data_IF_491560148630
#
_entry.id   IF_491560148630
#
_cell.length_a   1.000
_cell.length_b   1.000
_cell.length_c   1.000
_cell.angle_alpha   90.00
_cell.angle_beta   90.00
_cell.angle_gamma   90.00
#
_symmetry.space_group_name_H-M   'P 1'
#
loop_
_entity.id
_entity.type
_entity.pdbx_description
1 polymer ?
#
# COMPACT_ATOMS: atom_id res chain seq x y z
N UNK A 1 2.54 18.72 5.27
CA UNK A 1 3.67 17.20 5.62
C UNK A 1 2.91 16.20 5.39
N UNK A 2 3.50 15.38 4.18
CA UNK A 2 3.18 13.81 3.59
C UNK A 2 2.55 13.42 4.90
N UNK A 3 1.68 11.94 4.66
CA UNK A 3 1.29 11.05 5.41
C UNK A 3 2.46 9.86 5.87
N UNK A 4 3.22 9.80 4.98
CA UNK A 4 5.06 9.10 5.71
C UNK A 4 5.62 10.11 4.90
N UNK A 5 7.21 9.84 5.70
CA UNK A 5 8.33 10.02 5.05
C UNK A 5 8.40 9.69 3.04
N UNK A 6 9.22 10.59 2.74
CA UNK A 6 9.14 10.07 0.99
C UNK A 6 9.92 8.64 0.80
N UNK A 7 9.86 8.51 -0.25
CA UNK A 7 10.69 7.37 -0.25
C UNK A 7 10.81 6.07 0.90
N UNK A 8 9.84 6.13 1.37
CA UNK A 8 9.18 4.67 2.69
C UNK A 8 8.11 4.20 1.84
N UNK A 9 8.28 2.88 2.23
CA UNK A 9 7.08 2.32 2.28
C UNK A 9 6.27 1.51 3.22
N UNK A 10 5.06 1.05 3.68
CA UNK A 10 4.74 0.31 4.36
C UNK A 10 4.27 -0.43 3.91
N UNK A 11 3.90 -1.86 4.70
CA UNK A 11 2.96 -2.66 5.15
C UNK A 11 2.22 -3.09 6.10
N UNK A 12 0.77 -2.97 5.85
CA UNK A 12 0.31 -3.43 6.73
C UNK A 12 -0.37 -5.12 6.78
N UNK A 13 0.01 -6.09 7.75
CA UNK A 13 -0.65 -7.33 7.69
C UNK A 13 -1.44 -7.64 8.46
N UNK A 14 -2.55 -8.48 8.67
CA UNK A 14 -3.46 -8.92 9.29
C UNK A 14 -3.60 -10.61 9.29
N UNK A 15 -3.20 -10.93 10.30
CA UNK A 15 -3.26 -12.52 10.54
C UNK A 15 -1.89 -13.23 10.26
N UNK A 16 -1.02 -12.17 10.73
CA UNK A 16 0.29 -12.63 10.90
C UNK A 16 0.93 -12.09 12.53
N UNK A 17 2.02 -12.75 12.96
CA UNK A 17 2.56 -11.92 14.54
C UNK A 17 3.38 -10.57 14.06
N UNK A 18 3.49 -9.44 14.76
CA UNK A 18 4.75 -8.90 14.44
C UNK A 18 6.25 -9.63 13.42
N UNK A 19 6.71 -10.67 14.78
CA UNK A 19 8.20 -11.08 14.95
C UNK A 19 8.47 -11.61 13.39
N UNK A 20 7.14 -12.38 13.42
CA UNK A 20 6.80 -13.30 11.88
C UNK A 20 7.19 -12.44 10.19
N UNK A 21 6.11 -11.02 10.48
CA UNK A 21 6.23 -10.36 9.39
C UNK A 21 7.88 -9.64 9.29
N UNK A 22 8.35 -8.79 10.49
CA UNK A 22 9.40 -8.79 10.52
C UNK A 22 10.85 -9.39 9.98
N UNK A 23 10.46 -10.64 10.56
CA UNK A 23 11.60 -11.64 9.92
C UNK A 23 11.54 -12.10 7.80
N UNK A 24 10.04 -12.11 7.74
CA UNK A 24 9.53 -12.48 6.63
C UNK A 24 10.37 -11.32 5.41
N UNK A 25 9.99 -9.59 5.94
CA UNK A 25 11.16 -8.97 5.72
C UNK A 25 12.71 -8.47 5.51
N UNK A 26 12.89 -8.81 6.45
CA UNK A 26 14.37 -9.01 6.93
C UNK A 26 15.42 -10.31 5.54
N UNK A 27 14.32 -11.61 5.86
CA UNK A 27 15.04 -12.80 4.80
C UNK A 27 15.05 -12.02 3.11
N UNK A 28 14.01 -11.23 2.78
CA UNK A 28 14.32 -10.81 1.66
C UNK A 28 14.78 -9.54 1.45
N UNK A 29 15.59 -9.04 2.54
CA UNK A 29 16.82 -8.17 2.22
C UNK A 29 15.84 -6.56 2.40
N UNK A 30 15.07 -6.90 2.73
CA UNK A 30 14.28 -5.21 3.66
C UNK A 30 13.75 -5.25 4.79
N UNK A 31 14.46 -5.24 5.58
CA UNK A 31 14.35 -5.21 6.78
C UNK A 31 13.55 -3.59 7.16
N UNK A 32 12.86 -3.51 8.70
CA UNK A 32 11.67 -2.94 8.64
C UNK A 32 13.02 -1.57 9.45
N UNK A 33 12.23 0.02 9.28
CA UNK A 33 12.81 0.87 9.72
C UNK A 33 12.25 1.43 11.04
N UNK A 34 10.72 0.92 11.11
CA UNK A 34 9.96 1.04 12.14
C UNK A 34 8.87 -0.33 11.73
N UNK A 35 8.73 -0.69 13.29
CA UNK A 35 7.16 -1.27 13.05
C UNK A 35 6.26 -1.20 14.60
N UNK A 36 5.11 -2.02 14.43
CA UNK A 36 4.46 -2.01 15.63
C UNK A 36 2.95 -3.10 14.85
N UNK A 37 2.34 -2.45 16.23
CA UNK A 37 0.87 -3.37 15.97
C UNK A 37 -0.22 -2.32 16.06
N UNK A 38 -1.51 -2.35 15.38
CA UNK A 38 -2.72 -1.32 15.58
C UNK A 38 -3.98 -2.08 15.30
N UNK A 39 -5.21 -1.89 15.88
CA UNK A 39 -6.39 -2.20 15.20
C UNK A 39 -6.51 -3.84 14.80
N UNK A 40 -5.86 -4.96 15.26
CA UNK A 40 -5.67 -5.89 14.48
C UNK A 40 -4.63 -6.16 13.34
N UNK A 41 -4.35 -5.07 12.94
CA UNK A 41 -2.95 -5.22 11.84
C UNK A 41 -1.57 -5.10 12.59
N UNK A 42 -0.14 -5.46 11.79
CA UNK A 42 0.69 -5.22 12.06
C UNK A 42 1.39 -4.51 11.03
N UNK A 43 2.64 -3.88 11.74
CA UNK A 43 2.79 -2.60 10.64
C UNK A 43 4.18 -2.53 10.35
N UNK A 44 5.17 -2.89 9.43
CA UNK A 44 6.69 -2.01 9.21
C UNK A 44 6.66 -1.07 7.90
N UNK A 45 7.67 0.07 8.27
CA UNK A 45 8.19 0.80 6.92
C UNK A 45 9.54 -0.10 6.84
N UNK A 46 9.61 0.11 5.05
CA UNK A 46 11.13 -0.07 4.82
C UNK A 46 11.74 0.90 3.83
N UNK A 47 12.57 1.10 3.29
CA UNK A 47 13.04 1.65 2.47
C UNK A 47 12.40 1.43 1.01
N UNK A 48 12.27 2.28 -0.10
CA UNK A 48 11.82 2.02 -1.10
C UNK A 48 12.88 0.73 -2.09
N UNK A 49 13.85 1.36 -1.84
CA UNK A 49 15.06 0.78 -3.14
C UNK A 49 16.16 0.33 -2.28
N UNK A 50 15.97 -0.12 -1.20
CA UNK A 50 17.02 -1.23 -0.62
C UNK A 50 16.36 -2.84 -0.97
N UNK A 51 16.65 -3.22 -2.02
CA UNK A 51 16.59 -4.87 -1.74
C UNK A 51 17.15 -5.44 -2.79
N UNK A 52 18.03 -6.73 -3.20
CA UNK A 52 18.47 -7.77 -4.21
C UNK A 52 17.43 -7.50 -5.00
N UNK A 53 17.72 -7.27 -6.80
CA UNK A 53 16.43 -8.06 -7.82
C UNK A 53 16.18 -9.34 -7.71
N UNK A 54 15.12 -9.79 -6.25
CA UNK A 54 14.56 -11.16 -6.16
C UNK A 54 13.07 -10.94 -6.28
N UNK A 55 12.14 -9.73 -5.94
CA UNK A 55 11.31 -9.05 -5.78
C UNK A 55 10.98 -7.82 -5.90
N UNK A 56 10.03 -7.21 -6.03
CA UNK A 56 9.40 -5.87 -5.49
C UNK A 56 9.18 -5.99 -4.65
N UNK A 57 8.74 -4.88 -3.55
CA UNK A 57 8.18 -4.72 -2.23
C UNK A 57 6.89 -5.23 -2.23
N UNK A 58 6.18 -4.53 -3.75
CA UNK A 58 4.44 -4.86 -3.66
C UNK A 58 4.27 -6.64 -3.69
N UNK A 59 5.33 -6.91 -5.12
CA UNK A 59 4.91 -8.37 -4.82
C UNK A 59 5.66 -9.03 -3.60
N UNK A 60 6.66 -9.21 -2.92
CA UNK A 60 6.65 -9.35 -1.44
C UNK A 60 5.41 -9.22 -0.27
N UNK A 61 4.94 -7.73 -0.52
CA UNK A 61 3.74 -7.74 0.81
C UNK A 61 1.95 -8.56 0.46
N UNK A 62 2.49 -8.54 -1.52
CA UNK A 62 1.18 -9.36 -2.26
C UNK A 62 1.34 -10.98 -1.44
N UNK A 63 2.33 -11.69 -1.48
CA UNK A 63 2.78 -12.94 -1.51
C UNK A 63 2.87 -13.22 0.11
N UNK A 64 2.55 -12.15 0.53
CA UNK A 64 2.61 -12.82 2.12
C UNK A 64 0.88 -13.58 2.71
N UNK A 65 0.04 -13.20 1.60
CA UNK A 65 -1.17 -13.37 1.58
C UNK A 65 -1.21 -15.17 0.88
N UNK A 66 -0.39 -15.03 0.40
CA UNK A 66 -0.42 -16.88 -0.46
C UNK A 66 0.28 -17.74 0.27
N UNK A 67 -0.05 -19.15 -0.37
CA UNK A 67 0.28 -20.43 -0.12
C UNK A 67 1.89 -20.33 0.89
N UNK A 68 2.91 -20.14 -0.06
CA UNK A 68 3.99 -19.94 0.87
C UNK A 68 4.39 -19.38 1.95
N UNK A 69 3.39 -18.36 2.37
CA UNK A 69 3.68 -17.88 3.78
C UNK A 69 1.82 -18.32 4.78
N UNK A 70 0.92 -19.47 4.31
CA UNK A 70 0.28 -20.04 5.20
C UNK A 70 0.87 -20.75 6.21
N UNK A 71 1.80 -21.32 6.41
CA UNK A 71 2.05 -21.99 7.27
C UNK A 71 2.70 -21.00 8.57
N UNK A 72 3.26 -19.71 8.33
CA UNK A 72 3.63 -18.59 8.78
C UNK A 72 2.40 -17.93 9.79
N UNK A 73 1.07 -17.98 9.01
CA UNK A 73 -0.02 -17.30 9.66
C UNK A 73 -0.60 -17.85 11.25
N UNK A 74 -0.58 -17.01 11.98
CA UNK A 74 -1.36 -17.13 13.66
C UNK A 74 -2.24 -17.85 13.72
N UNK A 75 -3.15 -18.48 12.76
CA UNK A 75 -4.29 -19.30 12.97
C UNK A 75 -4.64 -20.01 11.05
N UNK A 76 -3.77 -20.88 10.74
CA UNK A 76 -3.42 -21.36 9.63
C UNK A 76 -4.91 -21.92 8.94
N UNK A 77 -6.01 -21.31 8.42
CA UNK A 77 -7.04 -22.27 7.98
C UNK A 77 -7.93 -21.63 8.37
N UNK A 78 -8.08 -20.98 9.63
CA UNK A 78 -9.60 -20.06 10.03
C UNK A 78 -9.33 -19.09 9.78
N UNK A 79 -8.48 -18.02 9.87
CA UNK A 79 -8.54 -16.51 9.44
C UNK A 79 -7.04 -16.70 8.24
N UNK A 80 -7.97 -15.70 6.91
CA UNK A 80 -7.21 -15.73 5.96
C UNK A 80 -6.06 -14.42 5.72
N UNK A 81 -4.52 -14.80 5.80
CA UNK A 81 -3.79 -13.38 5.56
C UNK A 81 -4.24 -12.13 4.86
N UNK A 82 -4.27 -10.78 5.14
CA UNK A 82 -4.74 -9.78 4.85
C UNK A 82 -3.59 -9.07 4.38
N UNK A 83 -3.20 -8.02 3.35
CA UNK A 83 -1.73 -6.83 2.88
C UNK A 83 -2.46 -6.03 2.78
N UNK A 84 -2.29 -4.79 3.15
CA UNK A 84 -2.45 -2.92 2.92
C UNK A 84 -1.14 -2.62 2.67
N UNK A 85 -0.55 -2.62 1.16
CA UNK A 85 0.53 -1.43 0.77
C UNK A 85 0.46 -0.94 0.19
N UNK A 86 1.45 0.70 1.19
CA UNK A 86 1.49 2.15 0.50
C UNK A 86 3.12 2.19 0.37
N UNK A 87 2.52 3.17 -1.31
CA UNK A 87 4.03 3.73 -1.47
C UNK A 87 4.32 4.98 -1.15
N UNK A 88 5.11 6.06 -0.62
CA UNK A 88 5.48 7.13 -0.25
C UNK A 88 5.93 7.82 -1.64
N UNK A 89 6.55 6.87 -2.65
CA UNK A 89 7.18 7.59 -3.67
C UNK A 89 6.42 8.47 -4.35
N UNK A 90 6.76 8.91 -4.70
CA UNK A 90 6.27 10.08 -6.24
C UNK A 90 5.78 9.66 -7.70
N UNK A 91 4.75 10.15 -7.84
CA UNK A 91 4.49 9.53 -9.50
C UNK A 91 5.49 9.40 -10.17
N UNK A 92 5.70 8.48 -11.07
CA UNK A 92 7.07 8.13 -11.75
C UNK A 92 6.57 8.97 -12.91
N UNK A 93 7.81 9.61 -13.66
CA UNK A 93 8.23 11.00 -14.51
C UNK A 93 8.06 9.41 -15.81
N UNK A 94 8.38 8.29 -15.91
CA UNK A 94 9.08 7.13 -16.75
C UNK A 94 7.58 7.23 -17.89
N UNK A 95 8.35 7.44 -19.37
CA UNK A 95 7.23 7.50 -20.37
C UNK A 95 6.50 6.40 -20.12
N UNK A 96 6.75 5.09 -20.27
CA UNK A 96 6.39 3.37 -20.23
C UNK A 96 5.46 3.59 -19.02
N UNK A 97 5.68 4.36 -18.04
CA UNK A 97 4.85 4.15 -16.83
C UNK A 97 3.40 5.09 -16.66
N UNK A 98 2.81 5.85 -17.81
CA UNK A 98 2.31 6.43 -18.38
C UNK A 98 0.55 6.09 -18.73
N UNK A 99 1.05 4.88 -19.34
CA UNK A 99 -0.18 3.83 -20.52
C UNK A 99 -0.12 2.34 -19.83
N UNK A 100 0.06 2.08 -18.88
CA UNK A 100 0.30 0.60 -18.61
C UNK A 100 -0.28 -0.03 -17.26
N UNK A 101 -0.98 -1.25 -17.11
CA UNK A 101 -1.62 -1.56 -15.96
C UNK A 101 -0.69 -2.39 -15.46
N UNK A 102 0.55 -2.26 -15.08
CA UNK A 102 1.68 -2.77 -14.85
C UNK A 102 2.46 -2.38 -13.81
N UNK A 103 3.50 -2.69 -12.75
CA UNK A 103 4.21 -1.84 -12.09
C UNK A 103 5.23 -1.07 -12.55
N UNK A 104 5.78 0.05 -13.14
CA UNK A 104 6.55 0.18 -14.03
C UNK A 104 7.89 0.13 -14.36
N UNK A 105 8.24 0.00 -12.93
CA UNK A 105 9.69 -0.34 -12.51
C UNK A 105 9.85 -0.64 -10.79
N UNK A 106 10.93 -1.45 -10.18
CA UNK A 106 11.16 -1.25 -8.85
C UNK A 106 11.22 -0.07 -8.17
N UNK A 107 11.59 0.65 -8.47
CA UNK A 107 11.62 2.52 -8.08
C UNK A 107 10.51 2.81 -7.72
N UNK A 108 9.45 2.85 -8.75
CA UNK A 108 7.97 3.36 -8.54
C UNK A 108 6.90 2.25 -8.95
N UNK A 109 6.47 1.59 -7.97
CA UNK A 109 5.44 0.35 -7.37
C UNK A 109 4.24 1.02 -7.88
N UNK A 110 3.27 0.48 -7.72
CA UNK A 110 1.64 0.63 -7.35
C UNK A 110 1.60 1.84 -6.01
N UNK A 111 1.21 2.50 -5.14
CA UNK A 111 1.44 3.49 -4.56
C UNK A 111 0.26 3.02 -3.83
N UNK A 112 -0.51 2.02 -3.61
CA UNK A 112 -1.62 1.41 -2.85
C UNK A 112 -2.14 -0.23 -3.71
N UNK A 113 -1.56 -1.27 -2.48
CA UNK A 113 -2.34 -2.56 -3.29
C UNK A 113 -2.95 -3.32 -1.74
N UNK A 114 -4.02 -3.84 -1.93
CA UNK A 114 -4.51 -5.02 -1.12
C UNK A 114 -4.70 -6.14 -1.43
N UNK A 115 -4.17 -6.81 -0.92
CA UNK A 115 -4.13 -8.29 -1.06
C UNK A 115 -5.38 -9.04 0.08
N UNK A 116 -5.68 -10.39 -0.67
CA UNK A 116 -6.11 -11.56 0.01
C UNK A 116 -6.07 -12.87 0.03
N UNK A 117 -5.35 -13.46 0.71
CA UNK A 117 -5.80 -14.65 0.25
C UNK A 117 -4.70 -15.24 -1.21
N UNK A 118 -3.59 -14.64 -1.22
CA UNK A 118 -2.77 -15.04 -2.92
C UNK A 118 -2.76 -14.08 -3.73
N UNK A 119 -3.60 -13.00 -3.81
CA UNK A 119 -4.63 -12.71 -5.03
C UNK A 119 -4.20 -10.79 -4.97
N UNK A 120 -4.08 -9.94 -5.27
CA UNK A 120 -4.51 -8.82 -5.12
C UNK A 120 -5.85 -8.50 -5.57
N UNK A 121 -6.56 -8.04 -4.44
CA UNK A 121 -8.16 -7.34 -4.67
C UNK A 121 -8.33 -6.23 -5.36
N UNK A 122 -7.42 -5.28 -4.89
CA UNK A 122 -7.00 -3.67 -5.28
C UNK A 122 -6.20 -3.56 -5.63
N UNK A 123 -5.69 -2.54 -6.61
CA UNK A 123 -4.41 -1.55 -6.23
C UNK A 123 -4.79 -0.64 -7.44
N UNK A 124 -3.79 0.67 -7.19
CA UNK A 124 -3.71 1.97 -8.17
C UNK A 124 -2.69 2.56 -7.83
N UNK A 125 -2.65 3.91 -8.40
CA UNK A 125 -1.56 4.95 -8.26
C UNK A 125 -2.40 6.28 -7.65
N UNK A 126 -2.11 6.94 -6.73
CA UNK A 126 -2.57 8.04 -5.92
C UNK A 126 -1.94 9.40 -6.19
N UNK A 127 -2.29 10.38 -5.89
CA UNK A 127 -1.59 11.48 -5.87
C UNK A 127 -1.68 12.36 -6.89
N UNK A 128 -0.31 12.90 -7.37
CA UNK A 128 -0.36 13.50 -8.73
C UNK A 128 -0.42 12.45 -10.66
N UNK A 129 -0.63 11.37 -9.95
CA UNK A 129 -1.41 10.74 -11.28
C UNK A 129 -2.91 10.44 -11.38
N UNK A 130 -3.81 10.93 -10.47
CA UNK A 130 -4.79 10.95 -9.75
C UNK A 130 -5.20 9.43 -9.41
N UNK A 131 -6.30 8.76 -9.04
CA UNK A 131 -6.43 7.23 -8.23
C UNK A 131 -7.06 6.82 -9.28
N UNK A 132 -5.75 6.55 -10.68
CA UNK A 132 -5.93 5.96 -11.92
C UNK A 132 -5.30 4.48 -11.92
N UNK A 133 -5.97 3.93 -12.63
CA UNK A 133 -4.77 2.55 -12.75
C UNK A 133 -5.52 1.75 -11.85
N UNK A 134 -6.91 1.52 -11.64
CA UNK A 134 -7.71 0.36 -10.62
C UNK A 134 -7.68 -0.68 -11.12
N UNK A 135 -7.33 -1.86 -10.74
CA UNK A 135 -7.29 -3.11 -11.20
C UNK A 135 -7.25 -4.36 -9.97
N UNK A 136 -7.34 -5.47 -9.89
CA UNK A 136 -7.19 -6.46 -9.32
C UNK A 136 -8.82 -7.35 -9.13
N UNK A 137 -8.99 -7.91 -8.24
CA UNK A 137 -9.98 -8.82 -8.38
C UNK A 137 -11.65 -8.45 -7.43
N UNK A 138 -11.41 -7.59 -7.03
CA UNK A 138 -12.24 -6.15 -6.58
C UNK A 138 -11.71 -4.55 -7.10
N UNK A 139 -11.81 -4.37 -8.38
CA UNK A 139 -10.84 -2.67 -8.65
C UNK A 139 -11.83 -2.01 -8.15
N UNK A 140 -12.75 -1.89 -7.58
CA UNK A 140 -14.06 -0.78 -7.04
C UNK A 140 -14.20 -0.57 -5.61
N UNK A 141 -13.30 -1.76 -5.07
CA UNK A 141 -13.29 -1.59 -3.55
C UNK A 141 -13.79 0.00 -3.07
N UNK A 142 -13.08 0.59 -3.44
CA UNK A 142 -12.90 1.93 -2.52
C UNK A 142 -13.66 2.96 -3.48
N UNK A 143 -14.27 3.15 -4.61
CA UNK A 143 -15.14 3.42 -5.82
C UNK A 143 -15.86 4.62 -5.09
N UNK A 144 -16.64 4.11 -4.17
CA UNK A 144 -17.75 5.09 -3.42
C UNK A 144 -17.48 6.25 -2.57
N UNK A 145 -16.15 5.52 -1.89
CA UNK A 145 -15.61 6.69 -0.81
C UNK A 145 -14.89 7.81 -1.92
N UNK A 146 -13.89 6.79 -2.87
CA UNK A 146 -13.36 8.36 -3.63
C UNK A 146 -14.04 9.02 -4.14
N UNK A 147 -15.52 8.39 -5.12
CA UNK A 147 -16.47 9.39 -5.68
C UNK A 147 -16.58 10.16 -4.31
N UNK A 148 -17.44 10.36 -3.40
CA UNK A 148 -18.42 10.90 -2.35
C UNK A 148 -17.45 11.94 -2.01
N UNK A 149 -15.84 11.98 -2.09
CA UNK A 149 -14.53 12.62 -1.62
C UNK A 149 -13.91 13.59 -2.95
N UNK A 150 -15.44 13.15 -4.09
CA UNK A 150 -14.65 14.39 -5.41
C UNK A 150 -13.05 13.76 -5.78
N UNK A 151 -12.64 12.85 -5.63
CA UNK A 151 -11.73 12.50 -6.02
C UNK A 151 -11.53 11.41 -7.17
N UNK A 152 -12.25 10.87 -7.89
CA UNK A 152 -12.23 10.45 -8.63
C UNK A 152 -13.98 10.72 -9.33
N UNK A 153 -14.56 10.36 -10.94
CA UNK A 153 -15.89 10.42 -11.16
C UNK A 153 -15.82 11.43 -12.75
N UNK A 154 -17.11 11.21 -13.25
CA UNK A 154 -16.89 12.24 -14.49
C UNK A 154 -16.04 13.64 -14.65
N UNK A 155 -16.63 14.12 -13.47
CA UNK A 155 -16.61 15.38 -12.58
C UNK A 155 -16.05 15.56 -11.95
N UNK A 156 -14.43 16.40 -11.70
CA UNK A 156 -13.68 16.33 -11.00
C UNK A 156 -13.34 17.97 -10.20
N UNK A 157 -14.62 18.54 -10.45
CA UNK A 157 -14.42 20.16 -10.20
C UNK A 157 -13.30 20.91 -9.26
N UNK A 158 -13.16 20.15 -7.93
CA UNK A 158 -12.33 20.36 -7.10
C UNK A 158 -10.79 20.39 -7.79
N UNK A 159 -10.50 19.36 -8.63
CA UNK A 159 -8.89 19.84 -9.46
C UNK A 159 -8.94 20.43 -10.30
N UNK A 160 -10.09 21.29 -10.63
CA UNK A 160 -10.22 22.23 -11.71
C UNK A 160 -10.12 23.55 -10.87
N UNK A 161 -10.69 24.03 -9.65
CA UNK A 161 -10.18 25.21 -8.36
C UNK A 161 -9.19 24.73 -7.55
N UNK A 162 -8.70 24.05 -7.43
CA UNK A 162 -7.36 23.83 -6.86
C UNK A 162 -6.38 22.46 -7.53
N UNK A 163 -5.27 22.47 -8.50
CA UNK A 163 -4.67 21.44 -9.06
C UNK A 163 -3.90 20.33 -8.28
N UNK A 164 -3.65 21.35 -6.98
CA UNK A 164 -2.70 20.55 -5.80
C UNK A 164 -3.51 19.50 -5.12
N UNK A 165 -4.83 19.61 -5.02
CA UNK A 165 -6.12 19.57 -3.72
C UNK A 165 -5.29 18.32 -2.95
N UNK A 166 -5.02 17.53 -3.94
CA UNK A 166 -4.59 15.71 -3.53
C UNK A 166 -3.28 15.47 -4.29
N UNK A 167 -2.47 16.54 -4.11
CA UNK A 167 -1.10 15.85 -5.25
C UNK A 167 -0.06 14.95 -4.45
N UNK A 168 -0.61 14.92 -3.03
CA UNK A 168 0.31 13.74 -2.00
C UNK A 168 -0.37 12.75 -1.94
N UNK A 169 -1.07 12.40 -2.10
CA UNK A 169 -2.72 11.10 -2.01
C UNK A 169 -2.75 11.34 -0.41
N UNK A 170 -2.55 12.64 -0.02
CA UNK A 170 -3.04 12.36 2.06
C UNK A 170 -4.71 12.24 1.78
N UNK A 171 -6.00 12.94 1.03
CA UNK A 171 -7.08 12.37 1.04
C UNK A 171 -7.19 10.89 0.66
N UNK A 172 -6.67 10.51 -0.48
CA UNK A 172 -6.48 8.68 -0.80
C UNK A 172 -6.47 8.13 0.75
N UNK A 173 -5.00 8.33 0.96
CA UNK A 173 -4.91 7.34 2.26
C UNK A 173 -5.37 7.66 3.55
N UNK A 174 -5.95 8.67 3.32
CA UNK A 174 -7.18 8.42 4.72
C UNK A 174 -8.59 7.49 4.48
N UNK A 175 -8.84 7.69 3.03
CA UNK A 175 -10.12 6.89 2.86
C UNK A 175 -9.28 5.40 3.00
N UNK A 176 -8.25 5.10 2.52
CA UNK A 176 -7.99 4.09 2.57
C UNK A 176 -7.52 3.02 4.02
N UNK A 177 -7.36 4.04 5.39
CA UNK A 177 -7.42 4.08 6.00
C UNK A 177 -8.45 3.58 6.97
N UNK A 178 -9.44 4.97 6.92
CA UNK A 178 -10.72 4.52 7.28
C UNK A 178 -11.64 3.39 7.31
N UNK A 179 -11.01 3.07 5.70
CA UNK A 179 -11.80 1.92 5.29
C UNK A 179 -11.23 0.50 6.29
N UNK A 180 -10.11 -0.02 6.03
CA UNK A 180 -9.47 -1.19 6.06
C UNK A 180 -9.26 -0.89 7.89
N UNK A 181 -9.67 0.41 8.38
CA UNK A 181 -9.23 0.79 10.53
C UNK A 181 -8.05 0.45 10.49
N UNK A 182 -7.25 0.81 9.72
CA UNK A 182 -5.60 1.26 9.57
C UNK A 182 -5.60 2.70 10.68
N UNK A 183 -3.91 2.81 11.07
CA UNK A 183 -3.67 3.84 11.55
C UNK A 183 -4.04 5.20 10.94
N UNK A 184 -4.75 6.56 11.19
CA UNK A 184 -4.91 7.66 10.40
C UNK A 184 -3.51 8.32 9.93
N UNK A 185 -3.36 9.01 8.86
CA UNK A 185 -2.63 9.93 8.27
C UNK A 185 -2.52 11.17 9.10
N UNK A 186 -1.69 11.69 9.45
CA UNK A 186 0.05 11.51 9.15
C UNK A 186 0.33 10.14 10.55
N UNK A 187 0.63 9.19 9.27
CA UNK A 187 1.13 7.85 9.63
C UNK A 187 2.05 7.50 11.01
N UNK A 188 1.48 8.14 12.76
CA UNK A 188 2.41 8.10 13.18
C UNK A 188 3.01 6.91 14.14
N UNK A 189 4.06 6.66 13.32
CA UNK A 189 4.97 5.05 13.05
C UNK A 189 5.97 5.40 13.74
N UNK A 190 5.96 5.42 15.10
CA UNK A 190 6.96 5.84 16.05
C UNK A 190 7.99 4.03 15.83
N UNK A 191 9.27 4.78 15.57
CA UNK A 191 10.29 3.45 15.75
C UNK A 191 10.14 2.86 17.01
N UNK A 192 10.05 1.57 16.87
CA UNK A 192 9.60 0.72 18.22
C UNK A 192 11.44 1.16 18.93
N UNK A 193 11.16 1.33 19.99
CA UNK A 193 12.40 1.69 21.17
C UNK A 193 12.54 -0.36 21.41
#
# INVERSE_FOLDING_TARGET
MSWLATNTFVTFVKGMTLPTVVSVYSEAGRPAQASGESSGWVWLTHEAYRAPHRSTAWELASGLTGFRHTHRASDPGRVPVESVFLASTPACACPHGQNYMVPHCDEHPFQFAYSRGGFVQTYFNFGMRRESRRAGGTPDLLVRELLDAGIVGRDTPRYDADPAFNADGTHTVRIIADHFGLPSPPLALAPAG
#
